data_IF_085062630292
#
_entry.id   IF_085062630292
#
_cell.length_a   1.000
_cell.length_b   1.000
_cell.length_c   1.000
_cell.angle_alpha   90.00
_cell.angle_beta   90.00
_cell.angle_gamma   90.00
#
_symmetry.space_group_name_H-M   'P 1'
#
loop_
_entity.id
_entity.type
_entity.pdbx_description
1 polymer ?
#
# COMPACT_ATOMS: atom_id res chain seq x y z
N UNK A 1 43.69 24.18 30.61
CA UNK A 1 43.43 23.40 32.22
C UNK A 1 42.80 24.52 33.19
N UNK A 2 42.06 25.72 32.46
CA UNK A 2 41.96 26.91 33.70
C UNK A 2 40.76 27.53 33.44
N UNK A 3 39.58 27.17 32.35
CA UNK A 3 38.24 28.21 32.29
C UNK A 3 37.34 27.27 32.45
N UNK A 4 37.19 26.41 33.30
CA UNK A 4 35.96 25.34 33.87
C UNK A 4 35.60 25.69 35.03
N UNK A 5 36.41 26.35 35.84
CA UNK A 5 36.19 26.81 37.45
C UNK A 5 35.29 28.10 37.54
N UNK A 6 35.02 29.48 36.57
CA UNK A 6 34.56 30.72 36.71
C UNK A 6 33.25 30.12 36.68
N UNK A 7 33.03 30.01 35.72
CA UNK A 7 31.30 29.45 35.61
C UNK A 7 30.22 29.05 36.87
N UNK A 8 31.34 28.06 37.79
CA UNK A 8 30.61 27.43 38.55
C UNK A 8 30.58 28.26 40.37
N UNK A 9 31.74 29.40 39.94
CA UNK A 9 31.42 30.14 41.17
C UNK A 9 30.43 31.40 41.13
N UNK A 10 30.21 31.79 39.90
CA UNK A 10 29.16 32.35 39.67
C UNK A 10 27.36 32.03 39.99
N UNK A 11 27.59 30.56 39.60
CA UNK A 11 25.97 30.10 39.34
C UNK A 11 25.86 29.82 40.96
N UNK A 12 27.07 29.43 42.06
CA UNK A 12 26.56 29.41 42.93
C UNK A 12 26.13 31.00 44.18
N UNK A 13 26.83 31.97 43.56
CA UNK A 13 26.80 33.10 44.08
C UNK A 13 25.37 34.12 43.79
N UNK A 14 24.92 33.94 42.33
CA UNK A 14 23.64 34.57 42.02
C UNK A 14 22.48 33.88 42.10
N UNK A 15 22.51 32.61 42.89
CA UNK A 15 21.48 31.74 43.42
C UNK A 15 21.44 32.99 44.69
N UNK A 16 21.92 32.73 45.71
CA UNK A 16 22.25 33.77 47.01
C UNK A 16 21.28 34.76 46.64
N UNK A 17 21.95 35.61 45.64
CA UNK A 17 21.57 36.99 45.82
C UNK A 17 20.18 37.40 44.74
N UNK A 18 19.80 36.50 43.90
CA UNK A 18 18.61 36.20 43.48
C UNK A 18 17.11 35.45 44.69
N UNK A 19 17.92 34.57 45.52
CA UNK A 19 17.50 34.45 46.66
C UNK A 19 16.74 35.61 47.50
N UNK A 20 18.19 36.31 47.84
CA UNK A 20 17.74 37.70 48.38
C UNK A 20 17.11 38.61 47.85
N UNK A 21 17.11 38.76 46.79
CA UNK A 21 16.47 40.12 45.79
C UNK A 21 14.49 39.23 45.67
N UNK A 22 15.09 37.85 45.31
CA UNK A 22 13.35 37.52 45.60
C UNK A 22 12.43 37.43 47.02
N UNK A 23 13.45 38.19 48.21
CA UNK A 23 12.89 37.75 49.50
C UNK A 23 12.91 39.02 49.99
N UNK A 24 13.52 40.43 48.81
CA UNK A 24 13.12 41.92 48.99
C UNK A 24 11.81 42.06 49.20
N UNK A 25 11.30 42.58 50.64
CA UNK A 25 10.16 42.96 50.65
C UNK A 25 9.51 44.05 49.11
N UNK A 26 10.12 45.05 48.72
CA UNK A 26 9.31 45.61 47.52
C UNK A 26 9.36 45.40 46.22
N UNK A 27 10.36 44.51 45.92
CA UNK A 27 10.14 43.49 45.19
C UNK A 27 9.40 42.28 45.08
N UNK A 28 8.87 41.68 46.22
CA UNK A 28 8.21 41.13 46.43
C UNK A 28 6.23 41.61 46.54
N UNK A 29 6.55 42.70 47.14
CA UNK A 29 4.87 43.16 47.25
C UNK A 29 4.75 44.00 45.27
N UNK A 30 6.09 44.33 44.57
CA UNK A 30 5.62 44.56 43.20
C UNK A 30 5.45 43.16 42.33
N UNK A 31 6.04 42.40 42.79
CA UNK A 31 5.46 41.07 42.13
C UNK A 31 4.56 40.83 42.65
N UNK A 32 3.60 40.46 43.53
CA UNK A 32 2.51 40.24 44.10
C UNK A 32 1.55 41.29 43.36
N UNK A 33 1.62 42.54 43.46
CA UNK A 33 0.49 43.33 42.97
C UNK A 33 0.60 42.99 41.39
N UNK A 34 1.54 42.95 40.48
CA UNK A 34 1.74 42.37 39.60
C UNK A 34 1.29 40.66 38.45
N UNK A 35 0.86 39.92 39.86
CA UNK A 35 0.17 38.83 39.77
C UNK A 35 -1.38 38.80 39.63
N UNK A 36 -1.92 39.33 40.98
CA UNK A 36 -2.98 39.50 41.42
C UNK A 36 -3.51 40.50 40.41
N UNK A 37 -3.25 41.19 39.47
CA UNK A 37 -3.26 42.26 38.49
C UNK A 37 -3.35 41.23 36.84
N UNK A 38 -2.85 40.59 36.69
CA UNK A 38 -2.53 39.28 35.57
C UNK A 38 -3.09 37.91 35.79
N UNK A 39 -3.33 37.59 36.84
CA UNK A 39 -3.39 36.41 37.15
C UNK A 39 -5.12 36.16 36.70
N UNK A 40 -6.25 36.80 36.76
CA UNK A 40 -7.93 36.75 36.55
C UNK A 40 -7.37 36.97 35.42
N UNK A 41 -6.70 37.10 33.84
CA UNK A 41 -6.60 37.32 32.83
C UNK A 41 -6.24 36.12 32.09
N UNK A 42 -5.39 35.36 33.43
CA UNK A 42 -4.15 34.29 32.43
C UNK A 42 -5.53 33.04 33.05
N UNK A 43 -6.28 33.24 34.05
CA UNK A 43 -6.83 32.17 34.25
C UNK A 43 -8.05 32.22 33.62
N UNK A 44 -8.95 32.69 32.77
CA UNK A 44 -9.95 33.08 32.24
C UNK A 44 -9.44 32.46 30.43
N UNK A 45 -8.31 32.12 30.39
CA UNK A 45 -8.05 31.83 29.10
C UNK A 45 -7.64 30.34 29.24
N UNK A 46 -7.64 29.95 30.45
CA UNK A 46 -7.36 28.37 30.68
C UNK A 46 -8.14 27.38 29.97
N UNK A 47 -7.43 26.71 29.33
CA UNK A 47 -8.56 25.46 28.76
C UNK A 47 -9.11 24.81 29.53
N UNK A 48 -9.99 24.31 29.62
CA UNK A 48 -11.11 23.25 30.22
C UNK A 48 -10.11 21.95 30.61
N UNK A 49 -10.24 21.29 31.59
CA UNK A 49 -9.72 20.22 32.14
C UNK A 49 -10.04 18.85 30.89
N UNK A 50 -11.15 18.78 30.26
CA UNK A 50 -11.34 17.73 29.21
C UNK A 50 -10.81 17.99 27.78
N UNK A 51 -10.35 19.32 27.25
CA UNK A 51 -9.36 19.75 26.43
C UNK A 51 -7.79 19.35 26.18
N UNK A 52 -7.78 19.13 27.79
CA UNK A 52 -6.58 18.44 28.63
C UNK A 52 -5.93 17.15 28.42
N UNK A 53 -7.38 16.37 28.36
CA UNK A 53 -6.84 14.94 28.42
C UNK A 53 -7.40 14.40 27.34
N UNK A 54 -7.05 12.99 27.25
CA UNK A 54 -7.27 12.14 25.87
C UNK A 54 -9.17 11.95 25.99
N UNK A 55 -9.14 12.07 24.26
CA UNK A 55 -8.70 11.71 23.36
C UNK A 55 -7.78 13.14 22.48
N UNK A 56 -8.06 14.12 23.23
CA UNK A 56 -7.28 15.17 22.58
C UNK A 56 -6.30 15.64 22.30
N UNK A 57 -5.71 15.54 24.17
CA UNK A 57 -3.98 15.96 24.54
C UNK A 57 -3.87 14.85 25.07
N UNK A 58 -2.97 15.04 25.14
CA UNK A 58 -1.52 14.22 26.26
C UNK A 58 -1.26 14.51 27.25
N UNK A 59 -1.50 16.00 27.76
CA UNK A 59 -0.89 17.04 28.84
C UNK A 59 -1.39 16.33 30.00
N UNK A 60 -2.75 16.14 30.43
CA UNK A 60 -3.61 15.73 31.54
C UNK A 60 -4.03 14.32 32.04
N UNK A 61 -2.78 13.05 32.27
CA UNK A 61 -3.23 11.77 32.55
C UNK A 61 -2.89 11.65 33.97
N UNK A 62 -4.63 10.62 34.47
CA UNK A 62 -5.16 10.15 35.05
C UNK A 62 -4.75 8.87 35.18
N UNK A 63 -4.73 8.16 36.62
CA UNK A 63 -4.40 6.76 37.30
C UNK A 63 -4.73 6.10 36.09
N UNK A 64 -5.85 6.04 35.21
CA UNK A 64 -6.46 5.61 34.15
C UNK A 64 -6.23 5.50 33.20
N UNK A 65 -5.77 5.90 32.41
CA UNK A 65 -5.09 6.97 31.46
C UNK A 65 -4.03 5.94 31.35
N UNK A 66 -2.79 5.87 32.35
CA UNK A 66 -1.37 5.58 32.24
C UNK A 66 -1.42 3.99 32.57
N UNK A 67 -2.88 3.53 33.20
CA UNK A 67 -2.90 2.16 33.40
C UNK A 67 -3.45 1.34 32.22
N UNK A 68 -4.27 2.20 31.46
CA UNK A 68 -4.31 1.95 29.56
C UNK A 68 -3.46 1.93 28.69
N UNK A 69 -2.05 2.85 28.81
CA UNK A 69 -1.18 3.19 28.41
C UNK A 69 -0.40 1.69 28.25
N UNK A 70 -0.47 1.19 29.38
CA UNK A 70 0.53 0.12 29.56
C UNK A 70 0.05 -1.25 29.34
N UNK A 71 -1.49 -1.51 29.38
CA UNK A 71 -1.99 -2.56 28.44
C UNK A 71 -1.93 -2.44 27.33
N UNK A 72 -1.93 -1.13 26.55
CA UNK A 72 -1.87 -0.72 25.42
C UNK A 72 -0.98 -1.29 24.75
N UNK A 73 0.56 -0.57 25.66
CA UNK A 73 1.94 -1.39 25.05
C UNK A 73 2.13 -2.75 25.16
N UNK A 74 1.73 -2.94 26.38
CA UNK A 74 1.62 -4.54 26.14
C UNK A 74 1.07 -5.74 25.18
N UNK A 75 -0.28 -5.18 24.92
CA UNK A 75 -0.98 -5.65 23.92
C UNK A 75 -0.27 -5.53 22.53
N UNK A 76 0.19 -4.60 22.10
CA UNK A 76 0.87 -3.93 21.00
C UNK A 76 1.87 -4.83 21.03
N UNK A 77 2.70 -5.08 21.95
CA UNK A 77 4.16 -5.89 22.18
C UNK A 77 3.66 -7.35 21.59
N UNK A 78 3.01 -7.76 22.15
CA UNK A 78 1.72 -9.26 22.34
C UNK A 78 1.67 -9.45 20.60
N UNK A 79 1.08 -8.55 19.66
CA UNK A 79 0.50 -8.42 18.71
C UNK A 79 2.14 -8.41 17.69
N UNK A 80 2.89 -7.52 18.06
CA UNK A 80 4.28 -7.61 17.25
C UNK A 80 4.52 -8.96 17.14
N UNK A 81 5.12 -9.40 18.64
CA UNK A 81 5.93 -10.33 18.31
C UNK A 81 5.56 -11.39 17.86
N UNK A 82 3.87 -11.89 18.05
CA UNK A 82 3.01 -12.54 17.20
C UNK A 82 3.41 -12.60 15.54
N UNK A 83 3.34 -11.17 15.31
CA UNK A 83 3.85 -11.25 13.97
C UNK A 83 4.85 -11.20 13.23
N UNK A 84 5.91 -10.79 14.12
CA UNK A 84 7.47 -11.16 13.57
C UNK A 84 7.81 -12.15 13.86
N UNK A 85 7.37 -13.50 14.13
CA UNK A 85 7.72 -15.02 14.69
C UNK A 85 6.77 -15.49 12.79
N UNK A 86 5.67 -14.97 12.50
CA UNK A 86 4.62 -15.13 11.53
C UNK A 86 5.44 -14.42 10.15
N UNK A 87 6.56 -13.57 9.99
CA UNK A 87 7.19 -12.91 9.14
C UNK A 87 7.42 -13.72 7.83
N UNK A 88 7.13 -13.76 6.98
CA UNK A 88 6.92 -14.21 5.37
C UNK A 88 8.74 -13.89 5.25
N UNK A 89 9.58 -14.74 4.72
CA UNK A 89 10.60 -14.16 4.10
C UNK A 89 10.81 -13.26 2.76
N UNK A 90 11.85 -12.70 2.58
CA UNK A 90 11.50 -11.70 0.94
C UNK A 90 11.23 -12.78 0.00
N UNK A 91 11.81 -14.29 -0.06
CA UNK A 91 11.58 -14.98 -1.02
C UNK A 91 10.32 -15.29 -1.50
N UNK A 92 9.62 -15.55 -0.05
CA UNK A 92 7.66 -15.55 -0.14
C UNK A 92 7.36 -14.20 -0.78
N UNK A 93 7.66 -13.51 -0.60
CA UNK A 93 7.23 -11.99 -1.00
C UNK A 93 7.26 -12.04 -2.70
N UNK A 94 8.34 -12.27 -3.00
CA UNK A 94 8.97 -12.33 -4.13
C UNK A 94 8.47 -13.43 -5.18
N UNK A 95 8.26 -14.64 -4.42
CA UNK A 95 7.21 -15.16 -5.23
C UNK A 95 5.63 -15.53 -5.60
N UNK A 96 5.32 -14.51 -4.14
CA UNK A 96 3.66 -13.62 -4.26
C UNK A 96 3.72 -12.94 -5.10
N UNK A 97 4.32 -12.34 -5.77
CA UNK A 97 4.74 -10.94 -6.83
C UNK A 97 4.43 -9.77 -5.73
N UNK A 98 4.26 -9.91 -4.94
CA UNK A 98 4.14 -8.61 -3.36
C UNK A 98 5.48 -8.11 -3.65
N UNK A 99 6.91 -8.44 -3.25
CA UNK A 99 8.10 -7.67 -3.92
C UNK A 99 8.64 -7.76 -5.45
N UNK A 100 8.64 -6.55 -6.28
CA UNK A 100 9.17 -6.75 -7.50
C UNK A 100 10.54 -7.18 -7.41
N UNK A 101 11.25 -8.42 -8.38
CA UNK A 101 12.23 -8.88 -8.11
C UNK A 101 13.71 -8.08 -8.28
N UNK A 102 12.96 -6.94 -9.17
CA UNK A 102 14.17 -5.47 -8.96
C UNK A 102 14.74 -5.06 -7.85
N UNK A 103 13.78 -5.23 -6.99
CA UNK A 103 13.96 -4.82 -5.43
C UNK A 103 14.97 -5.37 -4.59
N UNK A 104 15.16 -6.66 -5.11
CA UNK A 104 16.08 -7.68 -4.27
C UNK A 104 17.54 -7.82 -5.22
N UNK A 105 18.50 -8.40 -4.53
CA UNK A 105 19.50 -9.10 -4.81
C UNK A 105 19.45 -10.65 -4.14
N UNK A 106 19.96 -11.19 -5.04
CA UNK A 106 19.95 -12.82 -4.55
C UNK A 106 21.67 -13.16 -4.20
N UNK A 107 21.37 -13.26 -2.86
CA UNK A 107 22.55 -13.39 -1.81
C UNK A 107 23.79 -14.92 -2.71
N UNK A 108 24.78 -14.64 -2.97
CA UNK A 108 25.27 -15.81 -3.47
C UNK A 108 25.58 -17.09 -2.43
N UNK A 109 25.90 -17.10 -1.39
CA UNK A 109 26.10 -17.70 -0.47
C UNK A 109 24.95 -18.42 0.20
N UNK A 110 23.97 -17.63 0.51
CA UNK A 110 22.95 -18.61 0.93
C UNK A 110 21.65 -19.10 -0.01
N UNK A 111 21.56 -17.91 -1.31
CA UNK A 111 20.65 -18.38 -2.51
C UNK A 111 19.32 -17.80 -1.89
N UNK A 112 18.79 -16.81 -1.26
CA UNK A 112 17.74 -16.36 -0.68
C UNK A 112 18.10 -14.73 -1.21
N UNK A 113 16.71 -14.03 -1.19
CA UNK A 113 16.51 -12.89 -1.83
C UNK A 113 17.33 -12.00 -0.68
N UNK A 114 17.76 -11.09 -1.06
CA UNK A 114 17.61 -9.88 0.32
C UNK A 114 17.32 -8.44 -0.29
N UNK A 115 16.47 -7.96 0.63
CA UNK A 115 15.87 -6.28 -0.19
C UNK A 115 17.60 -5.51 -0.19
N UNK A 116 17.11 -4.62 -1.76
CA UNK A 116 18.28 -3.57 -1.67
C UNK A 116 17.50 -2.39 -1.78
N UNK A 117 16.19 -2.02 -1.82
CA UNK A 117 15.67 -0.76 -1.90
C UNK A 117 15.12 -0.89 -3.49
N UNK A 118 13.77 -0.03 -3.48
CA UNK A 118 12.87 0.24 -4.34
C UNK A 118 12.82 1.32 -5.01
N UNK A 119 13.86 2.33 -4.90
CA UNK A 119 13.62 3.83 -4.81
C UNK A 119 13.65 4.64 -6.85
N UNK A 120 13.78 3.55 -7.70
CA UNK A 120 13.48 3.54 -8.94
C UNK A 120 12.48 2.86 -9.49
N UNK A 121 11.73 1.55 -8.54
CA UNK A 121 11.20 0.56 -9.61
C UNK A 121 9.76 1.39 -9.95
N UNK A 122 9.34 1.80 -9.55
CA UNK A 122 7.83 2.33 -10.07
C UNK A 122 8.05 2.77 -11.18
N UNK A 123 8.87 3.67 -11.47
CA UNK A 123 9.04 4.48 -12.45
C UNK A 123 10.04 3.96 -13.43
N UNK A 124 10.51 2.61 -13.45
CA UNK A 124 11.00 1.86 -14.62
C UNK A 124 9.81 1.19 -14.85
N UNK A 125 8.91 0.01 -13.89
CA UNK A 125 7.59 -0.21 -14.40
C UNK A 125 6.63 0.39 -15.26
N UNK A 126 6.55 1.71 -14.67
CA UNK A 126 5.72 2.58 -15.75
C UNK A 126 6.28 2.99 -17.07
N UNK A 127 7.81 2.72 -17.30
CA UNK A 127 8.48 3.28 -18.83
C UNK A 127 8.26 1.91 -19.48
N UNK A 128 8.53 0.74 -18.54
CA UNK A 128 8.23 -0.77 -19.92
C UNK A 128 6.65 -0.79 -19.57
N UNK A 129 5.81 -0.44 -19.16
CA UNK A 129 4.30 -0.76 -19.38
C UNK A 129 4.17 0.12 -20.78
N UNK A 130 4.37 1.56 -20.77
CA UNK A 130 4.26 2.43 -21.43
C UNK A 130 5.04 1.85 -23.22
N UNK A 131 6.30 1.47 -22.91
CA UNK A 131 7.11 0.29 -24.42
C UNK A 131 6.54 -0.63 -24.52
N UNK A 132 5.65 -1.68 -23.72
CA UNK A 132 5.16 -2.51 -23.51
C UNK A 132 3.55 -1.76 -24.79
N UNK A 133 2.93 -1.16 -24.12
CA UNK A 133 2.04 -0.98 -24.85
C UNK A 133 1.77 -0.47 -26.57
N UNK A 134 3.15 0.40 -26.41
CA UNK A 134 3.25 0.88 -27.81
C UNK A 134 3.98 -0.13 -28.61
N UNK A 135 4.93 -1.23 -28.35
CA UNK A 135 4.88 -2.24 -29.11
C UNK A 135 4.18 -2.65 -29.46
N UNK A 136 3.00 -2.86 -29.05
CA UNK A 136 1.65 -3.81 -28.74
C UNK A 136 0.67 -3.12 -29.75
N UNK A 137 0.45 -1.85 -30.07
CA UNK A 137 0.37 -0.89 -30.96
C UNK A 137 0.53 -1.16 -32.35
N UNK A 138 1.71 -0.89 -32.21
CA UNK A 138 2.30 -1.11 -33.68
C UNK A 138 2.46 -2.51 -34.09
N UNK A 139 2.08 -3.41 -33.37
CA UNK A 139 2.22 -4.86 -33.95
C UNK A 139 0.87 -5.05 -34.51
N UNK A 140 -0.42 -4.16 -33.69
CA UNK A 140 -1.31 -4.45 -34.24
C UNK A 140 -1.74 -3.49 -35.23
N UNK A 141 -1.32 -2.93 -35.40
CA UNK A 141 -1.59 -2.03 -36.50
C UNK A 141 -0.96 -2.60 -38.00
N UNK A 142 0.49 -3.16 -37.54
CA UNK A 142 1.19 -4.49 -38.60
C UNK A 142 0.01 -5.37 -39.12
N UNK A 143 -0.37 -5.80 -37.78
CA UNK A 143 -1.34 -7.29 -38.05
C UNK A 143 -2.46 -7.05 -38.52
N UNK A 144 -3.63 -5.99 -38.24
CA UNK A 144 -4.41 -5.04 -39.29
C UNK A 144 -4.43 -4.80 -40.24
N UNK A 145 -3.04 -4.43 -40.83
CA UNK A 145 -2.90 -3.97 -42.09
C UNK A 145 -2.26 -5.71 -43.10
N UNK A 146 -2.15 -6.51 -42.60
CA UNK A 146 -1.46 -7.88 -42.78
C UNK A 146 -3.29 -8.71 -43.07
N UNK A 147 -4.00 -8.38 -42.04
CA UNK A 147 -5.54 -8.75 -42.15
C UNK A 147 -6.23 -8.20 -43.62
N UNK A 148 -6.25 -6.76 -43.43
CA UNK A 148 -6.65 -5.97 -44.70
C UNK A 148 -6.09 -6.34 -46.12
N UNK A 149 -4.98 -6.37 -46.01
CA UNK A 149 -4.21 -6.73 -47.52
C UNK A 149 -4.48 -7.90 -48.27
N UNK A 150 -5.15 -9.60 -46.75
CA UNK A 150 -5.90 -10.82 -47.18
C UNK A 150 -6.82 -10.87 -47.29
N UNK A 151 -7.87 -9.60 -46.73
CA UNK A 151 -9.26 -9.27 -47.19
C UNK A 151 -9.27 -9.05 -48.76
N UNK A 152 -8.44 -8.17 -49.05
CA UNK A 152 -8.40 -7.26 -50.37
C UNK A 152 -7.48 -8.01 -51.59
N UNK A 153 -6.79 -9.11 -51.38
CA UNK A 153 -6.71 -10.35 -52.00
C UNK A 153 -7.82 -11.67 -51.91
N UNK A 154 -8.88 -10.94 -51.49
CA UNK A 154 -10.06 -11.38 -51.78
C UNK A 154 -10.41 -13.07 -51.26
N UNK A 155 -9.44 -13.62 -50.50
CA UNK A 155 -9.86 -14.88 -49.64
C UNK A 155 -10.76 -14.27 -48.36
N UNK A 156 -11.66 -14.22 -48.72
CA UNK A 156 -12.98 -13.59 -47.51
C UNK A 156 -13.36 -15.15 -46.83
N UNK A 157 -13.61 -14.82 -45.51
CA UNK A 157 -14.04 -15.90 -44.87
C UNK A 157 -14.76 -16.35 -45.46
N UNK A 158 -16.41 -15.77 -46.34
CA UNK A 158 -16.94 -16.36 -46.82
C UNK A 158 -16.61 -17.59 -48.60
N UNK A 159 -14.92 -17.07 -48.95
CA UNK A 159 -14.64 -18.10 -49.66
C UNK A 159 -14.17 -19.33 -49.10
N UNK A 160 -13.73 -19.53 -47.83
CA UNK A 160 -13.56 -20.72 -46.41
C UNK A 160 -14.55 -21.26 -46.00
N UNK A 161 -15.49 -20.34 -45.63
CA UNK A 161 -17.48 -20.79 -45.06
C UNK A 161 -17.39 -21.94 -46.14
N UNK A 162 -17.57 -21.20 -47.85
CA UNK A 162 -17.79 -22.13 -48.66
C UNK A 162 -16.93 -23.32 -48.97
N UNK A 163 -15.98 -23.24 -49.17
CA UNK A 163 -15.34 -24.31 -49.29
C UNK A 163 -15.29 -25.20 -48.21
N UNK A 164 -15.34 -25.10 -46.84
CA UNK A 164 -15.62 -25.72 -45.54
C UNK A 164 -16.73 -26.39 -46.20
N UNK A 165 -17.96 -25.92 -46.15
CA UNK A 165 -19.62 -26.09 -46.62
C UNK A 165 -19.48 -26.98 -47.86
N UNK A 166 -18.72 -26.68 -48.71
CA UNK A 166 -18.70 -27.75 -50.26
C UNK A 166 -17.74 -29.11 -49.50
N UNK A 167 -16.59 -29.24 -48.78
CA UNK A 167 -16.09 -30.00 -48.36
C UNK A 167 -16.82 -30.62 -47.33
N UNK A 168 -17.86 -30.14 -46.67
CA UNK A 168 -18.87 -30.84 -45.69
C UNK A 168 -20.07 -32.17 -46.58
N UNK A 169 -20.31 -30.92 -47.78
CA UNK A 169 -21.35 -31.62 -48.55
C UNK A 169 -20.54 -32.86 -49.10
N UNK A 170 -19.30 -32.94 -50.04
CA UNK A 170 -18.76 -33.73 -50.28
C UNK A 170 -18.03 -34.72 -49.61
N UNK A 171 -17.95 -35.02 -48.03
CA UNK A 171 -18.10 -35.91 -47.34
C UNK A 171 -19.03 -36.33 -46.98
N UNK A 172 -20.44 -35.53 -46.79
CA UNK A 172 -21.54 -36.21 -47.02
C UNK A 172 -21.89 -37.50 -47.84
N UNK A 173 -21.54 -36.70 -49.73
CA UNK A 173 -21.79 -37.66 -50.43
C UNK A 173 -20.75 -39.28 -50.73
N UNK A 174 -20.14 -38.91 -49.95
CA UNK A 174 -18.81 -40.30 -49.92
C UNK A 174 -19.08 -41.13 -48.96
N UNK A 175 -20.17 -40.60 -47.91
CA UNK A 175 -20.44 -41.33 -46.66
C UNK A 175 -22.16 -41.73 -47.24
N UNK A 176 -22.28 -41.80 -48.33
CA UNK A 176 -24.01 -42.17 -48.68
C UNK A 176 -23.46 -44.29 -47.94
N UNK A 177 -24.06 -43.85 -46.71
CA UNK A 177 -24.80 -45.57 -46.33
C UNK A 177 -24.52 -45.25 -44.98
N UNK A 178 -25.25 -45.44 -44.46
CA UNK A 178 -25.83 -45.11 -43.05
C UNK A 178 -26.44 -43.92 -42.43
N UNK A 179 -27.25 -43.23 -42.38
CA UNK A 179 -28.06 -42.76 -40.93
C UNK A 179 -28.05 -43.82 -40.16
N UNK A 180 -27.28 -42.99 -38.61
CA UNK A 180 -27.45 -43.13 -37.27
C UNK A 180 -28.03 -42.47 -36.86
N UNK A 181 -29.74 -42.31 -36.67
CA UNK A 181 -30.26 -41.69 -36.18
C UNK A 181 -29.46 -41.56 -34.77
N UNK A 182 -29.31 -40.12 -34.16
CA UNK A 182 -28.62 -40.26 -33.11
C UNK A 182 -30.19 -39.33 -32.83
N UNK A 183 -30.68 -39.91 -31.42
CA UNK A 183 -31.99 -39.02 -30.63
C UNK A 183 -31.46 -38.15 -30.13
N UNK A 184 -31.74 -36.68 -30.76
CA UNK A 184 -31.86 -35.69 -30.17
C UNK A 184 -32.22 -35.17 -28.81
N UNK A 185 -31.01 -35.24 -28.24
CA UNK A 185 -31.11 -34.05 -26.91
C UNK A 185 -31.12 -32.82 -27.40
N UNK A 186 -32.25 -32.32 -27.30
CA UNK A 186 -32.22 -30.37 -27.63
C UNK A 186 -31.21 -29.79 -27.06
N UNK A 187 -30.29 -29.64 -26.94
CA UNK A 187 -28.78 -29.01 -25.81
C UNK A 187 -28.79 -27.23 -27.29
N UNK A 188 -29.74 -26.57 -26.96
CA UNK A 188 -30.15 -25.47 -27.49
C UNK A 188 -29.01 -24.50 -26.84
N UNK A 189 -27.95 -24.66 -28.21
CA UNK A 189 -26.63 -23.72 -27.48
C UNK A 189 -26.65 -22.50 -27.15
N UNK A 190 -27.38 -22.01 -25.80
CA UNK A 190 -26.82 -20.67 -25.54
C UNK A 190 -25.76 -20.02 -25.59
N UNK A 191 -25.96 -18.91 -26.19
CA UNK A 191 -24.97 -17.80 -26.69
C UNK A 191 -23.93 -17.70 -25.97
N UNK A 192 -22.50 -17.22 -26.49
CA UNK A 192 -21.32 -17.83 -25.78
C UNK A 192 -21.22 -16.68 -24.45
N UNK A 193 -21.96 -16.23 -24.10
CA UNK A 193 -22.44 -15.34 -23.05
C UNK A 193 -22.76 -16.12 -21.61
N UNK A 194 -23.66 -17.37 -22.15
CA UNK A 194 -24.19 -18.41 -21.05
C UNK A 194 -22.96 -19.19 -20.50
N UNK A 195 -22.01 -19.46 -21.58
CA UNK A 195 -21.39 -20.54 -21.18
C UNK A 195 -20.17 -20.02 -20.28
N UNK A 196 -19.88 -18.42 -20.33
CA UNK A 196 -18.61 -17.99 -19.41
C UNK A 196 -19.69 -17.73 -18.05
N UNK A 197 -20.89 -17.80 -18.10
CA UNK A 197 -21.45 -18.11 -16.68
C UNK A 197 -21.28 -19.01 -15.41
N UNK A 198 -20.41 -20.09 -16.00
CA UNK A 198 -20.62 -21.38 -15.21
C UNK A 198 -19.03 -21.18 -14.98
N UNK A 199 -17.78 -20.47 -15.68
CA UNK A 199 -16.67 -20.85 -14.65
C UNK A 199 -16.28 -19.95 -13.80
N UNK A 200 -16.85 -18.94 -13.31
CA UNK A 200 -17.07 -17.92 -12.40
C UNK A 200 -17.60 -18.76 -10.95
N UNK A 201 -18.07 -19.94 -11.01
CA UNK A 201 -17.79 -20.50 -9.81
C UNK A 201 -17.29 -21.89 -9.09
N UNK A 202 -16.18 -21.65 -9.27
CA UNK A 202 -15.48 -22.51 -8.39
C UNK A 202 -14.54 -21.98 -7.31
N UNK A 203 -14.95 -22.46 -6.42
CA UNK A 203 -14.29 -21.94 -4.96
C UNK A 203 -13.36 -23.03 -5.07
#
# INVERSE_FOLDING_TARGET
MGLFIIVSAHYRQTSHRLRALALDPYLHHARLRQTTQRLPCLLSTRPPLSSLQPPSSSIYLSRTHLAARRLHWSLVRIRLNRSLSRRPTITTLVSANILPRECCRRDRASGEYMYRGGLVVERKKKVEREKVKEGLRVWLERKAGEIMKRREKGVGVGVLVWRLQRRMRLEGERTGGKGVEIEGAEGRVRGLRSFWEGVGRTQ
#
